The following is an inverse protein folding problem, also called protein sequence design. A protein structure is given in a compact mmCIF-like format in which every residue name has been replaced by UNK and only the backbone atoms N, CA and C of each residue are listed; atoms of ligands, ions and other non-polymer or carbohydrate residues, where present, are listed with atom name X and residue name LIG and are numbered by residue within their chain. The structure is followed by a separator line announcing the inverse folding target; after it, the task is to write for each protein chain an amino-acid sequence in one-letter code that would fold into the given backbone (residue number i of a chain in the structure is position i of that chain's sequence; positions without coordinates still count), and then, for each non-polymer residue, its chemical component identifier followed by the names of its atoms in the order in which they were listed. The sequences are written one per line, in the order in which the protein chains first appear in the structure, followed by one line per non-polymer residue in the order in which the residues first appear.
data_IF_478807252785
#
_entry.id   IF_478807252785
#
_cell.length_a   1.000
_cell.length_b   1.000
_cell.length_c   1.000
_cell.angle_alpha   90.00
_cell.angle_beta   90.00
_cell.angle_gamma   90.00
#
_symmetry.space_group_name_H-M   'P 1'
#
loop_
_entity.id
_entity.type
_entity.pdbx_description
1 polymer ?
#
# COMPACT_ATOMS: atom_id res chain seq x y z
N UNK A 1 1.96 -3.75 17.47
CA UNK A 1 2.50 -2.66 17.28
C UNK A 1 1.96 -1.60 18.40
N UNK A 2 2.67 -0.83 19.24
CA UNK A 2 2.51 0.25 20.24
C UNK A 2 2.54 1.56 19.63
N UNK A 3 1.66 2.29 20.30
CA UNK A 3 1.13 3.48 19.98
C UNK A 3 2.44 4.58 19.00
N UNK A 4 1.60 4.35 17.84
CA UNK A 4 2.17 5.75 17.24
C UNK A 4 1.54 6.98 17.58
N UNK A 5 1.70 8.67 17.24
CA UNK A 5 1.08 9.12 17.85
C UNK A 5 -0.21 8.98 16.28
N UNK A 6 -1.38 9.13 16.90
CA UNK A 6 -2.49 9.41 15.96
C UNK A 6 -3.19 10.17 15.05
N UNK A 7 -2.64 10.21 13.54
CA UNK A 7 -3.15 11.16 12.77
C UNK A 7 -4.49 11.36 12.77
N UNK A 8 -5.38 12.59 12.51
CA UNK A 8 -6.42 12.87 11.68
C UNK A 8 -6.71 12.72 10.39
N UNK A 9 -7.42 11.33 10.28
CA UNK A 9 -8.15 11.17 9.12
C UNK A 9 -8.56 11.86 8.12
N UNK A 10 -8.88 12.80 8.60
CA UNK A 10 -9.51 14.04 7.67
C UNK A 10 -8.16 14.50 6.52
N UNK A 11 -7.18 14.88 7.03
CA UNK A 11 -5.86 14.95 6.62
C UNK A 11 -5.30 14.55 5.46
N UNK A 12 -5.79 13.36 5.44
CA UNK A 12 -5.15 12.60 4.56
C UNK A 12 -6.80 12.28 3.31
N UNK A 13 -7.42 12.78 2.78
CA UNK A 13 -8.59 13.04 2.07
C UNK A 13 -8.26 13.47 0.84
N UNK A 14 -6.69 13.83 0.47
CA UNK A 14 -6.30 14.51 -0.66
C UNK A 14 -5.62 13.81 -1.18
N UNK A 15 -5.44 14.09 -2.09
CA UNK A 15 -4.12 14.02 -3.34
C UNK A 15 -3.93 15.13 -4.12
N UNK A 16 -2.53 15.43 -4.15
CA UNK A 16 -1.88 16.25 -5.05
C UNK A 16 -1.00 15.70 -6.46
N UNK A 17 -1.18 16.75 -7.38
CA UNK A 17 -0.57 16.33 -8.36
C UNK A 17 -0.26 17.29 -9.08
N UNK A 18 0.67 18.00 -9.81
CA UNK A 18 0.95 19.04 -10.69
C UNK A 18 0.07 20.36 -10.39
N UNK A 19 0.37 20.76 -9.09
CA UNK A 19 -0.49 21.88 -8.08
C UNK A 19 -2.01 21.33 -8.39
N UNK A 20 -2.59 20.25 -8.81
CA UNK A 20 -4.21 20.12 -8.61
C UNK A 20 -4.22 19.12 -7.48
N UNK A 21 -5.00 19.74 -6.63
CA UNK A 21 -5.64 19.10 -5.37
C UNK A 21 -6.66 17.96 -5.75
N UNK A 22 -7.13 16.89 -5.61
CA UNK A 22 -7.97 16.22 -5.55
C UNK A 22 -8.51 15.62 -4.57
N UNK A 23 -10.18 15.58 -3.99
CA UNK A 23 -10.62 15.19 -2.70
C UNK A 23 -10.93 13.84 -3.30
N UNK A 24 -10.60 13.04 -2.32
CA UNK A 24 -10.49 11.37 -2.46
C UNK A 24 -11.54 10.68 -1.76
N UNK A 25 -13.19 11.69 -1.58
CA UNK A 25 -14.05 11.39 -0.41
C UNK A 25 -13.95 10.36 1.08
N UNK A 26 -14.36 9.17 0.50
CA UNK A 26 -14.23 8.22 1.67
C UNK A 26 -12.36 7.91 1.81
N UNK A 27 -12.19 7.80 0.98
CA UNK A 27 -10.67 6.83 0.52
C UNK A 27 -9.46 7.61 1.00
N UNK A 28 -8.15 7.24 1.57
CA UNK A 28 -7.15 8.08 2.09
C UNK A 28 -6.10 7.90 1.54
N UNK A 29 -5.22 8.92 1.38
CA UNK A 29 -3.29 8.63 0.64
C UNK A 29 -2.62 8.97 1.33
N UNK A 30 -1.44 8.69 1.71
CA UNK A 30 -0.23 8.73 2.17
C UNK A 30 0.91 8.66 1.95
N UNK A 31 1.82 8.95 2.20
CA UNK A 31 3.45 9.39 2.01
C UNK A 31 4.20 8.79 3.24
N UNK A 32 5.53 8.23 3.14
CA UNK A 32 6.23 8.47 4.35
C UNK A 32 7.19 9.53 3.74
N UNK A 33 7.87 9.71 5.04
CA UNK A 33 8.78 11.33 4.74
C UNK A 33 9.88 10.84 4.01
N UNK A 34 10.42 9.57 3.60
CA UNK A 34 11.57 9.03 2.74
C UNK A 34 10.95 9.02 1.02
N UNK A 35 9.59 9.37 1.25
CA UNK A 35 9.11 9.06 -0.44
C UNK A 35 8.67 7.57 -0.72
N UNK A 36 9.54 6.94 -0.57
CA UNK A 36 9.38 5.73 -0.69
C UNK A 36 8.37 4.85 -0.94
N UNK A 37 7.50 5.13 0.25
CA UNK A 37 5.99 4.49 -0.16
C UNK A 37 4.87 5.63 0.04
N UNK A 38 4.56 5.10 -0.89
CA UNK A 38 3.12 6.23 -1.10
C UNK A 38 1.84 4.76 -0.96
N UNK A 39 0.75 5.47 -0.08
CA UNK A 39 -0.86 4.01 -0.39
C UNK A 39 -1.61 4.93 -0.51
N UNK A 40 -2.38 4.28 -0.88
CA UNK A 40 -3.88 4.99 -0.97
C UNK A 40 -5.06 3.93 -1.58
N UNK A 41 -6.31 4.38 -1.12
CA UNK A 41 -7.32 3.04 -1.07
C UNK A 41 -8.55 3.91 -1.91
N UNK A 42 -9.24 3.37 -2.81
CA UNK A 42 -10.02 4.19 -4.35
C UNK A 42 -10.97 2.92 -4.56
N UNK A 43 -11.74 3.50 -5.06
CA UNK A 43 -12.72 3.04 -5.82
C UNK A 43 -12.21 1.89 -7.37
N UNK A 44 -11.36 2.34 -7.69
CA UNK A 44 -10.28 1.24 -8.19
C UNK A 44 -10.06 -0.40 -7.61
N UNK A 45 -10.14 0.01 -6.60
CA UNK A 45 -9.26 -0.85 -5.32
C UNK A 45 -10.49 -1.95 -4.60
N UNK A 46 -11.80 -1.80 -4.92
CA UNK A 46 -13.16 -1.81 -4.09
C UNK A 46 -13.14 -0.97 -2.75
N UNK A 47 -11.85 0.20 -2.45
CA UNK A 47 -11.58 0.09 -0.89
C UNK A 47 -10.51 -0.37 -0.09
N UNK A 48 -9.86 -1.27 -0.86
CA UNK A 48 -8.41 -1.76 -0.55
C UNK A 48 -7.64 -0.94 -0.70
N UNK A 49 -6.43 -1.21 0.24
CA UNK A 49 -5.06 -0.65 0.27
C UNK A 49 -4.32 -0.89 -0.93
N UNK A 50 -4.05 0.07 -1.80
CA UNK A 50 -2.41 0.09 -2.63
C UNK A 50 -1.55 0.43 -1.91
N UNK A 51 -0.66 0.07 -2.25
CA UNK A 51 0.97 1.04 -2.01
C UNK A 51 1.95 0.49 -2.95
N UNK A 52 2.77 1.61 -3.60
CA UNK A 52 3.60 2.23 -4.55
C UNK A 52 5.28 2.06 -3.36
N UNK A 53 6.06 1.19 -3.77
CA UNK A 53 7.52 1.09 -3.00
C UNK A 53 8.64 1.10 -3.62
N UNK A 54 9.31 2.34 -3.29
CA UNK A 54 9.93 2.25 -4.21
C UNK A 54 11.58 0.98 -4.16
N UNK A 55 11.43 -0.02 -4.31
CA UNK A 55 12.24 -0.98 -4.30
C UNK A 55 13.99 -1.13 -4.50
N UNK A 56 14.96 -1.26 -2.93
CA UNK A 56 16.21 -1.22 -3.58
C UNK A 56 16.67 -2.53 -4.63
N UNK A 57 15.95 -3.64 -4.39
CA UNK A 57 16.58 -5.02 -5.67
C UNK A 57 15.14 -4.85 -6.16
N UNK A 58 14.23 -4.60 -6.73
CA UNK A 58 13.21 -4.61 -7.47
C UNK A 58 13.41 -6.61 -8.25
N UNK A 59 12.40 -7.32 -7.79
CA UNK A 59 11.96 -8.36 -8.79
C UNK A 59 12.18 -8.00 -11.02
N UNK A 60 12.68 -9.03 -11.08
CA UNK A 60 12.39 -9.09 -12.73
C UNK A 60 11.27 -8.71 -13.10
N UNK A 61 10.84 -8.35 -14.27
CA UNK A 61 9.48 -9.03 -14.49
C UNK A 61 9.25 -10.51 -14.43
N UNK A 62 7.78 -10.64 -14.76
CA UNK A 62 7.06 -12.34 -15.04
C UNK A 62 7.71 -12.17 -16.14
N UNK A 63 7.39 -13.14 -17.07
CA UNK A 63 7.09 -13.80 -18.72
C UNK A 63 5.77 -12.85 -18.79
N UNK A 64 4.36 -13.29 -18.32
CA UNK A 64 2.88 -13.42 -18.58
C UNK A 64 2.63 -11.79 -17.84
N UNK A 65 3.42 -11.28 -17.75
CA UNK A 65 2.93 -10.12 -17.82
C UNK A 65 2.56 -8.83 -18.71
N UNK A 66 0.93 -8.19 -18.68
CA UNK A 66 0.57 -7.63 -19.83
C UNK A 66 0.71 -6.27 -18.93
N UNK A 67 1.04 -5.33 -19.73
CA UNK A 67 1.50 -3.74 -19.51
C UNK A 67 2.80 -2.54 -18.88
N UNK A 68 2.83 -2.43 -18.37
CA UNK A 68 4.09 -1.60 -17.90
C UNK A 68 4.15 -2.70 -15.98
N UNK A 69 5.83 -3.13 -16.52
CA UNK A 69 5.73 -3.90 -15.00
C UNK A 69 6.09 -2.86 -14.13
N UNK A 70 5.60 -2.85 -12.84
CA UNK A 70 5.55 -2.09 -11.73
C UNK A 70 5.49 -2.83 -10.37
N UNK A 71 7.07 -2.96 -10.16
CA UNK A 71 7.81 -4.70 -9.05
C UNK A 71 6.93 -3.81 -7.82
N UNK A 72 7.21 -2.51 -7.25
CA UNK A 72 6.70 -2.23 -6.30
C UNK A 72 5.06 -2.24 -5.94
N UNK A 73 4.42 -2.24 -6.88
CA UNK A 73 2.84 -2.04 -6.48
C UNK A 73 2.64 -3.28 -5.75
N UNK A 74 1.91 -2.63 -4.45
CA UNK A 74 1.34 -3.69 -3.52
C UNK A 74 0.22 -3.38 -3.46
N UNK A 75 -0.83 -4.74 -3.51
CA UNK A 75 -2.55 -4.55 -2.71
C UNK A 75 -2.45 -5.33 -1.80
N UNK A 76 -3.48 -5.28 -0.73
CA UNK A 76 -3.70 -5.53 0.39
C UNK A 76 -5.30 -5.26 0.56
N UNK A 77 -6.05 -6.52 0.84
CA UNK A 77 -7.20 -6.25 0.59
C UNK A 77 -7.94 -6.38 2.27
N UNK A 78 -6.61 -7.11 2.93
CA UNK A 78 -7.18 -7.75 4.24
C UNK A 78 -6.94 -9.00 4.36
N UNK A 79 -7.37 -10.09 3.24
CA UNK A 79 -6.98 -11.43 3.29
C UNK A 79 -6.13 -11.81 2.27
N UNK A 80 -5.62 -11.11 1.56
CA UNK A 80 -4.65 -11.43 0.57
C UNK A 80 -3.81 -9.94 0.49
N UNK A 81 -2.42 -10.38 0.73
CA UNK A 81 -1.41 -9.31 -0.45
C UNK A 81 -0.70 -9.71 -1.61
N UNK A 82 -0.22 -9.65 -2.66
CA UNK A 82 -0.06 -9.38 -3.62
C UNK A 82 1.51 -8.10 -3.88
N UNK A 83 2.37 -8.64 -4.44
CA UNK A 83 3.49 -7.66 -4.97
C UNK A 83 3.79 -7.72 -6.20
N UNK A 84 4.24 -6.86 -6.98
CA UNK A 84 4.08 -6.59 -8.36
C UNK A 84 3.47 -6.37 -9.39
N UNK A 85 3.12 -5.84 -10.17
CA UNK A 85 1.55 -6.10 -11.67
C UNK A 85 2.27 -4.98 -12.34
N UNK A 86 1.33 -5.93 -13.78
CA UNK A 86 1.44 -5.46 -14.88
C UNK A 86 0.32 -4.43 -15.05
N UNK A 87 0.74 -2.96 -15.51
CA UNK A 87 -0.44 -2.15 -15.19
C UNK A 87 -0.06 -1.39 -16.36
N UNK A 88 -1.41 -0.99 -17.04
CA UNK A 88 -1.47 0.02 -18.31
C UNK A 88 -2.09 1.27 -18.21
N UNK A 89 -2.36 1.38 -16.74
CA UNK A 89 -2.52 2.99 -15.97
C UNK A 89 -2.12 3.08 -14.99
N UNK A 90 -2.09 4.26 -14.42
CA UNK A 90 -1.58 4.41 -12.75
C UNK A 90 -2.06 3.91 -11.64
N UNK A 91 -3.77 3.34 -11.41
CA UNK A 91 -4.53 2.97 -10.72
C UNK A 91 -4.90 4.51 -9.84
N UNK A 92 -5.48 4.14 -9.28
CA UNK A 92 -5.58 4.80 -7.72
C UNK A 92 -4.56 6.23 -7.67
N UNK A 93 -3.36 6.43 -7.64
CA UNK A 93 -2.13 7.14 -7.81
C UNK A 93 -2.29 7.84 -8.79
N UNK A 94 -3.00 7.85 -9.94
CA UNK A 94 -3.74 8.98 -11.11
C UNK A 94 -3.95 10.40 -10.30
N UNK A 95 -5.01 10.02 -9.11
CA UNK A 95 -4.84 11.20 -8.24
C UNK A 95 -3.73 12.05 -7.42
N UNK A 96 -2.86 11.25 -7.75
CA UNK A 96 -1.54 12.17 -7.26
C UNK A 96 -1.14 11.35 -5.69
N UNK A 97 -0.15 12.20 -4.92
CA UNK A 97 0.53 11.88 -3.69
C UNK A 97 -0.67 12.17 -2.51
N UNK A 98 -0.32 11.73 -1.63
CA UNK A 98 -1.41 12.07 -0.14
C UNK A 98 -0.35 13.32 0.77
N UNK A 99 -1.14 13.17 1.86
CA UNK A 99 -0.68 13.81 2.73
C UNK A 99 0.93 13.11 3.27
N UNK A 100 1.74 13.76 3.97
CA UNK A 100 3.16 12.91 4.71
C UNK A 100 2.69 12.10 5.70
N UNK A 101 2.19 11.20 6.08
CA UNK A 101 2.34 10.76 7.75
C UNK A 101 3.63 10.18 7.84
N UNK A 102 3.95 11.15 9.11
CA UNK A 102 4.99 11.45 9.91
C UNK A 102 5.39 9.66 10.50
N UNK A 103 6.94 9.36 10.42
CA UNK A 103 7.69 8.31 11.16
C UNK A 103 6.80 8.55 12.51
N UNK A 104 6.52 6.99 13.24
CA UNK A 104 6.27 7.65 14.38
C UNK A 104 4.78 7.16 14.21
N UNK A 105 3.54 7.82 13.59
CA UNK A 105 2.52 7.91 13.46
C UNK A 105 1.60 6.97 13.12
N UNK A 106 0.33 6.78 13.08
CA UNK A 106 -0.62 5.96 12.98
C UNK A 106 -1.94 6.34 12.30
N UNK A 107 -2.02 6.12 11.43
CA UNK A 107 -3.30 6.27 10.63
C UNK A 107 -4.32 5.41 10.33
N UNK A 108 -5.79 5.58 11.02
CA UNK A 108 -6.60 4.94 10.74
C UNK A 108 -7.72 4.84 9.92
N UNK A 109 -8.54 4.08 9.30
CA UNK A 109 -9.16 4.37 8.16
C UNK A 109 -9.72 2.80 7.68
N UNK A 110 -11.62 2.87 8.01
CA UNK A 110 -12.32 1.61 7.31
C UNK A 110 -11.47 0.63 8.26
N UNK A 111 -11.18 -0.28 7.89
CA UNK A 111 -10.75 -1.89 8.76
C UNK A 111 -8.97 -1.57 9.03
N UNK A 112 -8.70 -0.52 8.04
CA UNK A 112 -6.98 -0.41 8.32
C UNK A 112 -6.76 0.51 9.68
N UNK A 113 -5.16 -0.23 10.27
CA UNK A 113 -4.63 1.06 10.53
C UNK A 113 -3.15 0.58 9.86
N UNK A 114 -2.16 1.98 9.29
CA UNK A 114 -1.17 2.14 8.76
C UNK A 114 0.02 2.55 9.99
N UNK A 115 1.16 2.50 10.05
CA UNK A 115 2.23 3.13 10.78
C UNK A 115 3.17 3.03 9.74
N UNK A 116 3.76 4.54 9.62
CA UNK A 116 4.87 5.17 9.24
C UNK A 116 6.31 4.72 10.13
N UNK A 117 6.72 4.05 9.83
CA UNK A 117 8.17 3.77 10.56
C UNK A 117 9.23 3.80 9.58
N UNK A 118 10.66 4.39 10.05
CA UNK A 118 11.96 4.48 8.86
C UNK A 118 12.17 2.89 8.53
N UNK A 119 11.72 2.18 9.30
CA UNK A 119 11.72 0.47 8.80
C UNK A 119 10.54 -0.04 7.48
N UNK A 120 9.83 0.67 7.16
CA UNK A 120 9.26 0.70 6.69
C UNK A 120 7.18 1.00 6.80
N UNK A 121 6.37 0.93 6.00
CA UNK A 121 5.00 1.03 6.49
C UNK A 121 4.61 -0.20 6.79
N UNK A 122 3.63 0.10 8.02
CA UNK A 122 3.39 -0.82 8.81
C UNK A 122 1.90 -1.16 8.69
N UNK A 123 0.60 -2.02 7.87
CA UNK A 123 -0.47 -2.04 7.76
C UNK A 123 -1.29 -3.11 8.19
N UNK A 124 -2.09 -2.93 9.39
CA UNK A 124 -2.93 -3.74 9.45
C UNK A 124 -4.37 -3.59 9.31
N UNK A 125 -5.07 -5.13 9.29
CA UNK A 125 -6.45 -4.88 8.73
C UNK A 125 -7.32 -5.52 9.73
N UNK A 126 -8.10 -5.19 10.76
CA UNK A 126 -8.78 -5.37 11.85
C UNK A 126 -10.01 -6.69 11.88
N UNK A 127 -10.39 -6.42 10.88
CA UNK A 127 -11.86 -6.96 10.49
C UNK A 127 -11.18 -9.03 9.97
N UNK A 128 -9.74 -9.22 9.78
CA UNK A 128 -9.43 -9.93 8.76
C UNK A 128 -8.21 -10.77 10.13
N UNK A 129 -7.64 -9.65 10.71
CA UNK A 129 -6.31 -9.91 12.19
C UNK A 129 -5.34 -10.37 11.30
N UNK A 130 -5.24 -9.39 10.15
CA UNK A 130 -3.86 -9.58 9.30
C UNK A 130 -2.73 -8.78 9.10
N UNK A 131 -1.81 -8.37 8.84
CA UNK A 131 -0.83 -6.82 8.57
C UNK A 131 0.17 -7.55 7.32
N UNK A 132 0.81 -6.37 7.23
CA UNK A 132 1.79 -6.40 6.36
C UNK A 132 2.71 -5.24 6.79
N UNK A 133 4.23 -5.56 6.50
CA UNK A 133 4.94 -4.43 6.51
C UNK A 133 5.49 -4.21 4.96
N UNK A 134 5.36 -2.96 4.56
CA UNK A 134 6.00 -2.36 3.34
C UNK A 134 7.09 -1.89 3.51
N UNK A 135 8.22 -2.28 2.93
CA UNK A 135 9.49 -1.76 2.59
C UNK A 135 10.57 -1.83 1.49
N UNK A 136 11.19 -0.61 1.08
CA UNK A 136 12.47 -0.92 -0.10
C UNK A 136 13.15 -2.38 0.08
N UNK A 137 12.74 -3.55 1.09
CA UNK A 137 13.20 -4.59 0.71
C UNK A 137 11.73 -5.53 0.13
N UNK A 138 11.15 -5.33 0.09
CA UNK A 138 10.03 -5.85 -0.37
C UNK A 138 8.86 -5.84 0.91
N UNK A 139 7.79 -6.91 0.98
CA UNK A 139 6.91 -7.13 1.79
C UNK A 139 6.71 -8.71 2.75
N UNK A 140 6.72 -8.28 4.24
CA UNK A 140 6.45 -8.81 5.41
C UNK A 140 5.23 -9.06 5.28
N UNK A 141 4.76 -10.35 5.41
CA UNK A 141 3.45 -10.48 6.24
C UNK A 141 2.99 -10.70 7.63
N UNK A 142 2.16 -10.21 8.26
CA UNK A 142 1.72 -10.78 9.77
C UNK A 142 0.29 -11.54 9.83
N UNK A 143 0.37 -11.99 11.04
CA UNK A 143 -0.89 -12.69 11.37
C UNK A 143 -1.34 -14.26 10.81
N UNK A 144 -2.35 -14.14 9.98
CA UNK A 144 -2.67 -15.07 9.51
C UNK A 144 -2.12 -15.29 7.68
N UNK A 145 -1.69 -14.50 7.37
CA UNK A 145 -1.04 -14.07 6.38
C UNK A 145 0.09 -14.98 5.79
N UNK A 146 0.15 -16.40 5.18
CA UNK A 146 0.73 -16.94 4.41
C UNK A 146 1.54 -17.13 3.16
N UNK A 147 2.44 -17.65 2.43
CA UNK A 147 2.96 -17.19 1.03
C UNK A 147 1.82 -18.54 0.58
N UNK A 148 2.01 -17.71 -0.58
CA UNK A 148 0.66 -18.71 -1.49
C UNK A 148 1.26 -18.93 -2.72
N UNK A 149 0.91 -19.62 -3.82
CA UNK A 149 0.98 -19.46 -4.92
C UNK A 149 0.85 -17.92 -5.90
N UNK A 150 2.21 -17.61 -6.18
CA UNK A 150 2.47 -16.38 -6.96
C UNK A 150 1.80 -16.68 -8.39
N UNK A 151 0.81 -15.85 -8.86
CA UNK A 151 -0.11 -15.65 -10.13
C UNK A 151 1.65 -15.47 -11.15
N UNK A 152 1.31 -15.86 -12.23
CA UNK A 152 2.20 -15.90 -13.45
C UNK A 152 2.77 -14.04 -13.97
N UNK A 153 1.88 -13.31 -12.80
CA UNK A 153 1.72 -11.95 -13.24
C UNK A 153 2.33 -10.88 -12.32
N UNK A 154 3.00 -11.77 -10.87
CA UNK A 154 2.91 -10.86 -10.15
C UNK A 154 4.59 -11.78 -9.39
N UNK A 155 5.09 -11.09 -8.45
CA UNK A 155 6.48 -11.00 -7.76
C UNK A 155 6.04 -12.30 -6.42
N UNK A 156 5.09 -12.10 -5.79
CA UNK A 156 4.88 -12.60 -4.63
C UNK A 156 3.26 -12.59 -4.52
N UNK A 157 2.46 -13.41 -3.87
CA UNK A 157 0.90 -13.67 -3.12
C UNK A 157 1.59 -13.99 -1.90
N UNK A 158 0.61 -13.90 -0.72
CA UNK A 158 0.32 -14.33 -0.10
C UNK A 158 -1.45 -13.50 0.71
N UNK A 159 -2.07 -15.54 1.53
CA UNK A 159 -3.31 -15.13 1.82
C UNK A 159 -3.50 -15.78 3.12
N UNK A 160 -4.82 -15.35 3.81
CA UNK A 160 -4.91 -16.22 4.69
C UNK A 160 -6.11 -17.58 4.41
N UNK A 161 -5.28 -18.38 4.50
CA UNK A 161 -6.00 -20.27 4.00
C UNK A 161 -6.82 -20.53 4.94
#
# INVERSE_FOLDING_TARGET
MRAGAPADEAEFRTATRDDVTTQLGEYVAFVTPSGKTRCMTGELSDGALACLVTLADPPPQPDEVYGEWVPGWVEFDGTEVTMGAGRADPGQFSAGTGAELPYGSTLKFGDYQCRSDQAGVFCINFAHQSGVRISDTGVEPFGCLRKDDTPPDAAARYSCR
#
